data_IF_760052973929
#
_entry.id   IF_760052973929
#
_cell.length_a   1.000
_cell.length_b   1.000
_cell.length_c   1.000
_cell.angle_alpha   90.00
_cell.angle_beta   90.00
_cell.angle_gamma   90.00
#
_symmetry.space_group_name_H-M   'P 1'
#
loop_
_entity.id
_entity.type
_entity.pdbx_description
1 polymer ?
#
# COMPACT_ATOMS: atom_id res chain seq x y z
N UNK A 1 -14.52 10.17 15.33
CA UNK A 1 -13.51 11.15 14.05
C UNK A 1 -13.51 9.94 13.42
N UNK A 2 -13.21 9.97 11.71
CA UNK A 2 -13.09 8.60 11.12
C UNK A 2 -11.60 8.06 10.18
N UNK A 3 -10.73 7.54 10.95
CA UNK A 3 -9.06 7.31 10.97
C UNK A 3 -9.42 6.64 9.59
N UNK A 4 -8.71 6.94 8.68
CA UNK A 4 -8.72 6.17 6.90
C UNK A 4 -7.20 6.16 7.05
N UNK A 5 -7.02 4.42 6.04
CA UNK A 5 -5.65 4.19 6.40
C UNK A 5 -5.82 3.65 4.88
N UNK A 6 -4.38 3.90 4.15
CA UNK A 6 -3.89 3.67 2.82
C UNK A 6 -2.98 2.19 3.35
N UNK A 7 -3.11 1.38 2.31
CA UNK A 7 -2.12 0.14 2.47
C UNK A 7 -1.46 -0.12 0.38
N UNK A 8 -0.70 0.12 0.32
CA UNK A 8 0.03 0.08 -1.49
C UNK A 8 0.34 -1.55 -1.11
N UNK A 9 0.32 -2.45 -1.89
CA UNK A 9 0.75 -3.47 -2.65
C UNK A 9 1.26 -3.47 -3.43
N UNK A 10 2.41 -4.69 -3.74
CA UNK A 10 3.46 -4.47 -5.05
C UNK A 10 3.45 -6.10 -5.28
N UNK A 11 2.94 -7.13 -4.44
CA UNK A 11 3.09 -8.64 -4.47
C UNK A 11 4.61 -8.94 -3.54
N UNK A 12 4.92 -8.06 -3.15
CA UNK A 12 6.07 -8.51 -2.28
C UNK A 12 5.43 -9.47 -0.69
N UNK A 13 6.06 -10.73 -0.17
CA UNK A 13 5.75 -10.75 1.25
C UNK A 13 5.11 -9.51 2.64
N UNK A 14 6.39 -8.62 2.53
CA UNK A 14 5.95 -7.59 3.24
C UNK A 14 4.91 -7.08 3.06
N UNK A 15 4.59 -6.40 2.07
CA UNK A 15 3.52 -5.83 1.70
C UNK A 15 1.97 -6.76 2.17
N UNK A 16 1.88 -7.71 2.19
CA UNK A 16 1.49 -8.64 2.16
C UNK A 16 1.01 -8.66 4.15
N UNK A 17 2.35 -8.62 4.44
CA UNK A 17 2.48 -8.31 6.01
C UNK A 17 1.51 -6.99 6.79
N UNK A 18 2.20 -6.16 5.67
CA UNK A 18 1.43 -4.76 6.30
C UNK A 18 -0.14 -4.84 5.86
N UNK A 19 -0.59 -5.53 4.92
CA UNK A 19 -1.93 -5.79 5.39
C UNK A 19 -2.76 -6.24 5.93
N UNK A 20 -1.95 -7.45 6.75
CA UNK A 20 -2.10 -8.22 7.85
C UNK A 20 -2.12 -7.04 9.03
N UNK A 21 -0.89 -6.15 9.25
CA UNK A 21 -0.81 -5.42 10.20
C UNK A 21 -1.73 -4.08 10.45
N UNK A 22 -1.96 -3.61 9.22
CA UNK A 22 -3.20 -2.85 9.35
C UNK A 22 -4.36 -2.97 9.21
N UNK A 23 -4.93 -4.48 8.91
CA UNK A 23 -5.68 -4.83 9.27
C UNK A 23 -6.04 -4.80 10.66
N UNK A 24 -5.24 -5.43 11.67
CA UNK A 24 -5.17 -5.38 13.37
C UNK A 24 -5.47 -4.11 13.57
N UNK A 25 -4.36 -3.36 13.09
CA UNK A 25 -4.70 -1.85 13.30
C UNK A 25 -5.70 -0.86 13.15
N UNK A 26 -6.92 -1.19 12.04
CA UNK A 26 -8.40 -0.82 11.37
C UNK A 26 -9.07 -1.62 12.53
N UNK A 27 -9.78 -2.48 13.08
CA UNK A 27 -10.04 -3.44 14.16
C UNK A 27 -10.05 -2.47 15.36
N UNK A 28 -8.18 -2.54 15.87
CA UNK A 28 -8.41 -1.82 17.08
C UNK A 28 -8.32 -0.66 17.23
N UNK A 29 -8.37 0.00 16.31
CA UNK A 29 -8.81 1.33 16.30
C UNK A 29 -10.04 2.44 15.83
N UNK A 30 -10.98 1.43 14.89
CA UNK A 30 -11.74 1.33 14.29
C UNK A 30 -11.79 2.52 13.27
N UNK A 31 -10.79 2.01 12.16
CA UNK A 31 -10.47 2.92 11.13
C UNK A 31 -11.30 2.32 10.09
N UNK A 32 -10.99 2.87 8.76
CA UNK A 32 -11.21 2.75 7.69
C UNK A 32 -9.62 2.40 6.77
N UNK A 33 -10.06 0.94 6.06
CA UNK A 33 -8.76 0.80 5.88
C UNK A 33 -9.16 0.48 3.91
N UNK A 34 -8.00 0.85 3.05
CA UNK A 34 -7.96 0.45 1.78
C UNK A 34 -6.65 0.44 1.31
N UNK A 35 -6.81 -0.86 0.95
CA UNK A 35 -5.54 -1.61 0.42
C UNK A 35 -5.75 -1.61 -1.63
N UNK A 36 -4.43 -0.78 -1.96
CA UNK A 36 -4.50 -0.52 -3.37
C UNK A 36 -3.37 -1.36 -3.86
N UNK A 37 -3.58 -1.40 -5.23
CA UNK A 37 -2.14 -2.13 -6.20
C UNK A 37 -1.92 -0.97 -7.30
N UNK A 38 -0.62 -0.25 -7.02
CA UNK A 38 -0.35 0.70 -8.57
C UNK A 38 -0.23 -0.06 -9.50
N UNK A 39 0.02 0.03 -10.69
CA UNK A 39 0.64 -0.59 -11.72
C UNK A 39 0.29 -0.02 -12.69
N UNK A 40 1.17 -0.22 -13.93
CA UNK A 40 1.09 0.39 -15.14
C UNK A 40 0.07 -0.28 -15.92
N UNK A 41 -0.25 -2.04 -15.64
CA UNK A 41 -1.24 -2.82 -16.23
C UNK A 41 -1.80 -3.58 -15.73
N UNK A 42 -3.17 -4.25 -16.21
CA UNK A 42 -3.49 -5.35 -15.11
C UNK A 42 -3.57 -5.96 -15.98
N UNK A 43 -3.14 -7.10 -15.31
CA UNK A 43 -3.27 -8.87 -15.63
C UNK A 43 -2.93 -9.84 -14.89
N UNK A 44 -2.47 -10.87 -14.71
CA UNK A 44 -3.03 -12.07 -14.10
C UNK A 44 -2.84 -11.99 -12.51
N UNK A 45 -1.43 -11.00 -12.75
CA UNK A 45 -0.27 -11.08 -11.39
C UNK A 45 -0.51 -9.76 -10.77
N UNK A 46 -1.70 -9.42 -10.95
CA UNK A 46 -2.76 -8.26 -10.42
C UNK A 46 -3.21 -8.70 -9.93
N UNK A 47 -3.98 -9.70 -10.25
CA UNK A 47 -5.65 -10.08 -9.78
C UNK A 47 -5.07 -11.17 -8.50
N UNK A 48 -4.04 -12.08 -9.23
CA UNK A 48 -3.54 -12.73 -7.65
C UNK A 48 -3.33 -12.11 -6.23
N UNK A 49 -2.52 -10.79 -6.86
CA UNK A 49 -2.23 -9.70 -5.84
C UNK A 49 -3.17 -9.78 -5.05
N UNK A 50 -4.58 -9.44 -5.89
CA UNK A 50 -5.93 -8.64 -5.50
C UNK A 50 -6.29 -9.49 -4.61
N UNK A 51 -6.42 -11.05 -5.48
CA UNK A 51 -6.94 -12.07 -4.24
C UNK A 51 -6.33 -12.34 -2.57
N UNK A 52 -4.89 -12.48 -3.17
CA UNK A 52 -4.39 -12.18 -1.49
C UNK A 52 -4.09 -11.44 -0.83
N UNK A 53 -4.74 -10.07 -1.49
CA UNK A 53 -4.67 -8.82 -0.17
C UNK A 53 -6.50 -9.24 0.30
N UNK A 54 -7.08 -9.71 -0.56
CA UNK A 54 -8.80 -10.02 -0.25
C UNK A 54 -8.42 -11.04 1.04
N UNK A 55 -7.67 -11.92 0.92
CA UNK A 55 -8.08 -13.32 1.74
C UNK A 55 -7.39 -12.84 3.56
N UNK A 56 -6.21 -12.11 3.20
CA UNK A 56 -6.05 -11.42 4.16
C UNK A 56 -6.91 -10.57 5.26
N UNK A 57 -7.90 -9.64 4.26
CA UNK A 57 -8.78 -9.16 4.80
C UNK A 57 -9.84 -9.94 5.08
N UNK A 58 -10.20 -11.03 4.51
CA UNK A 58 -11.35 -11.95 5.10
C UNK A 58 -11.05 -12.57 6.35
N UNK A 59 -9.61 -12.97 6.60
CA UNK A 59 -9.20 -13.43 7.35
C UNK A 59 -9.70 -12.59 8.72
N UNK A 60 -9.33 -10.92 8.64
CA UNK A 60 -9.36 -10.13 9.48
C UNK A 60 -10.69 -9.43 10.01
N UNK A 61 -11.64 -10.01 8.79
CA UNK A 61 -13.09 -9.32 8.80
C UNK A 61 -13.17 -8.30 8.97
N UNK A 62 -12.46 -7.68 7.68
CA UNK A 62 -12.19 -6.31 7.28
C UNK A 62 -12.73 -5.90 6.02
N UNK A 63 -13.34 -5.44 5.87
CA UNK A 63 -14.76 -5.36 4.52
C UNK A 63 -14.33 -4.02 3.74
N UNK A 64 -12.98 -4.49 2.87
CA UNK A 64 -12.66 -3.53 2.04
C UNK A 64 -11.75 -4.50 0.91
N UNK A 65 -12.41 -3.67 -0.18
CA UNK A 65 -12.52 -4.65 -1.94
C UNK A 65 -11.03 -3.70 -2.24
N UNK A 66 -9.98 -4.63 -2.39
CA UNK A 66 -8.71 -4.16 -2.99
C UNK A 66 -8.87 -3.67 -4.30
N UNK A 67 -8.49 -2.17 -4.56
CA UNK A 67 -8.23 -2.09 -5.80
C UNK A 67 -7.22 -1.67 -6.35
N UNK A 68 -7.33 -1.69 -8.11
CA UNK A 68 -6.59 -1.34 -8.61
C UNK A 68 -6.60 0.02 -9.25
N UNK A 69 -4.94 0.76 -8.97
CA UNK A 69 -4.60 2.04 -9.80
C UNK A 69 -3.62 2.45 -10.79
N UNK A 70 -4.24 2.41 -12.01
CA UNK A 70 -3.41 2.63 -13.01
C UNK A 70 -3.53 3.93 -13.81
N UNK A 71 -4.20 4.88 -13.46
CA UNK A 71 -3.96 6.38 -14.11
C UNK A 71 -3.42 7.32 -13.27
N UNK A 72 -3.05 7.05 -12.10
CA UNK A 72 -2.83 8.13 -11.31
C UNK A 72 -1.66 9.29 -11.66
N UNK A 73 -0.57 8.68 -12.58
CA UNK A 73 0.49 9.60 -13.26
C UNK A 73 0.66 9.27 -15.17
N UNK A 74 0.37 10.21 -15.36
CA UNK A 74 0.40 10.19 -17.22
C UNK A 74 1.99 9.91 -17.45
N UNK A 75 3.04 10.08 -16.37
CA UNK A 75 4.44 10.66 -17.07
C UNK A 75 5.13 9.30 -17.22
N UNK A 76 6.08 9.07 -17.85
CA UNK A 76 6.48 7.79 -18.17
C UNK A 76 7.87 8.17 -16.92
N UNK A 77 7.62 8.17 -15.85
CA UNK A 77 9.05 8.05 -15.03
C UNK A 77 9.28 6.47 -14.60
N UNK A 78 10.17 5.90 -14.19
CA UNK A 78 11.00 4.85 -13.63
C UNK A 78 10.62 4.93 -12.22
N UNK A 79 10.96 3.34 -11.58
CA UNK A 79 10.52 3.11 -10.18
C UNK A 79 10.61 3.54 -9.45
N UNK A 80 10.59 5.00 -9.09
CA UNK A 80 9.89 5.74 -8.16
C UNK A 80 8.95 6.07 -8.24
N UNK A 81 8.23 6.08 -8.88
CA UNK A 81 7.10 6.97 -9.34
C UNK A 81 5.89 5.86 -8.78
N UNK A 82 5.89 4.80 -7.89
CA UNK A 82 5.28 4.55 -6.64
C UNK A 82 4.76 5.18 -5.53
N UNK A 83 5.79 5.54 -4.75
CA UNK A 83 5.37 6.60 -3.94
C UNK A 83 5.23 7.72 -3.95
N UNK A 84 5.41 8.48 -5.38
CA UNK A 84 4.83 9.54 -5.82
C UNK A 84 3.42 9.38 -6.40
N UNK A 85 2.54 8.35 -6.21
CA UNK A 85 1.18 8.10 -7.10
C UNK A 85 0.60 7.77 -5.56
N UNK A 86 1.58 6.96 -4.56
CA UNK A 86 0.71 6.72 -3.19
C UNK A 86 0.51 8.25 -2.22
N UNK A 87 1.44 9.48 -2.84
CA UNK A 87 1.06 10.27 -1.83
C UNK A 87 0.54 11.44 -2.87
N UNK A 88 0.04 11.08 -3.76
CA UNK A 88 -1.37 11.94 -4.76
C UNK A 88 -2.08 11.18 -4.16
N UNK A 89 -2.35 9.86 -3.63
CA UNK A 89 -3.34 9.02 -3.43
C UNK A 89 -3.79 9.73 -1.97
N UNK A 90 -2.94 10.15 -1.08
CA UNK A 90 -2.68 10.77 0.20
C UNK A 90 -4.35 11.59 0.27
N UNK A 91 -3.59 12.67 -0.90
CA UNK A 91 -3.94 14.23 -1.06
C UNK A 91 -5.21 14.60 -1.29
N UNK A 92 -5.66 13.14 -2.35
CA UNK A 92 -6.83 13.01 -3.00
C UNK A 92 -7.91 13.33 -1.93
N UNK A 93 -7.55 11.83 -1.45
CA UNK A 93 -8.39 10.68 -0.56
C UNK A 93 -8.19 11.11 0.54
N UNK A 94 -7.51 11.80 1.14
CA UNK A 94 -7.18 12.41 2.67
C UNK A 94 -7.01 11.30 3.60
N UNK A 95 -6.40 10.23 2.87
CA UNK A 95 -5.59 9.36 4.05
C UNK A 95 -4.64 10.28 5.43
N UNK A 96 -5.10 9.40 6.40
CA UNK A 96 -4.45 10.28 7.69
C UNK A 96 -3.26 9.01 8.25
N UNK A 97 -2.96 7.68 7.44
CA UNK A 97 -2.22 6.56 7.62
C UNK A 97 -1.98 6.20 6.38
N UNK A 98 -0.17 5.34 6.41
CA UNK A 98 -0.09 4.91 5.41
C UNK A 98 0.86 3.62 6.08
N UNK A 99 0.51 2.40 5.56
CA UNK A 99 0.90 0.86 6.02
C UNK A 99 1.49 0.19 5.19
N UNK A 100 3.15 0.25 5.28
CA UNK A 100 3.86 -0.43 3.63
C UNK A 100 4.73 -1.35 4.22
N UNK A 101 4.90 -2.07 2.97
CA UNK A 101 6.24 -3.18 3.14
C UNK A 101 7.42 -2.41 3.14
N UNK A 102 8.61 -2.66 3.82
CA UNK A 102 10.02 -2.24 3.91
C UNK A 102 10.39 -2.04 2.19
N UNK A 103 10.17 -2.88 2.34
CA UNK A 103 10.83 -2.86 0.10
C UNK A 103 10.00 -3.83 -0.53
N UNK A 104 10.02 -2.83 -2.14
CA UNK A 104 9.22 -3.96 -3.05
C UNK A 104 9.65 -5.21 -3.40
N UNK A 105 8.59 -5.87 -3.98
CA UNK A 105 8.56 -7.54 -4.86
C UNK A 105 10.27 -7.32 -5.78
N UNK A 106 11.20 -7.54 -5.73
CA UNK A 106 12.20 -7.07 -6.47
C UNK A 106 13.83 -6.75 -5.96
N UNK A 107 13.78 -6.17 -4.12
CA UNK A 107 14.10 -6.07 -3.46
C UNK A 107 15.10 -7.01 -3.19
N UNK A 108 16.72 -7.22 -3.55
CA UNK A 108 17.06 -7.83 -3.13
C UNK A 108 18.29 -7.95 -1.54
N UNK A 109 17.99 -6.63 -1.32
CA UNK A 109 18.88 -6.27 0.17
C UNK A 109 17.83 -5.89 1.10
N UNK A 110 17.71 -6.75 2.09
CA UNK A 110 17.02 -6.55 3.12
C UNK A 110 17.27 -4.95 4.06
N UNK A 111 18.39 -5.21 4.35
CA UNK A 111 18.74 -3.86 4.92
C UNK A 111 18.20 -2.65 4.04
N UNK A 112 17.85 -2.51 3.05
CA UNK A 112 17.30 -1.32 2.36
C UNK A 112 16.10 -1.15 2.09
N UNK A 113 15.83 0.27 2.37
CA UNK A 113 13.64 0.34 2.19
C UNK A 113 13.82 0.18 0.35
N UNK A 114 12.74 0.40 0.67
CA UNK A 114 12.48 0.07 -1.00
C UNK A 114 12.21 1.64 -1.30
N UNK A 115 12.12 1.98 -2.43
CA UNK A 115 12.52 2.88 -3.36
C UNK A 115 10.66 3.97 -2.68
N UNK A 116 9.74 2.78 -2.93
CA UNK A 116 8.16 3.86 -2.43
C UNK A 116 8.35 4.20 -0.88
N UNK A 117 8.90 3.55 -0.15
CA UNK A 117 8.43 3.53 1.62
C UNK A 117 9.39 4.85 1.39
N UNK A 118 10.67 4.67 0.95
CA UNK A 118 11.56 5.97 1.00
C UNK A 118 11.00 7.11 0.64
N UNK A 119 10.28 7.42 -0.26
CA UNK A 119 9.68 8.41 -0.96
C UNK A 119 8.82 9.15 -0.17
N UNK A 120 7.59 8.18 0.30
CA UNK A 120 6.31 8.32 1.17
C UNK A 120 6.84 8.95 2.43
N UNK A 121 7.96 8.58 3.22
CA UNK A 121 8.72 8.92 5.04
C UNK A 121 8.94 10.08 4.42
N UNK A 122 10.19 10.36 3.33
CA UNK A 122 10.84 11.46 3.04
C UNK A 122 10.10 13.08 2.65
N UNK A 123 8.96 12.91 2.28
CA UNK A 123 7.94 13.55 1.78
C UNK A 123 7.28 14.36 3.28
N UNK A 124 7.40 13.71 4.50
CA UNK A 124 7.06 14.10 5.82
C UNK A 124 5.45 14.67 5.57
N UNK A 125 4.52 14.04 4.87
CA UNK A 125 3.17 14.63 4.53
C UNK A 125 2.04 13.57 4.99
N UNK A 126 2.74 12.60 5.91
CA UNK A 126 1.66 11.16 6.20
C UNK A 126 2.32 10.37 7.13
N UNK A 127 1.92 10.48 8.53
CA UNK A 127 2.35 9.30 9.25
C UNK A 127 2.59 7.66 8.16
N UNK A 128 3.61 7.20 8.37
CA UNK A 128 3.85 5.88 8.07
C UNK A 128 4.66 5.01 9.21
N UNK A 129 3.54 3.60 8.82
CA UNK A 129 3.96 2.19 9.47
C UNK A 129 4.80 1.66 8.48
N UNK A 130 6.23 1.11 8.70
CA UNK A 130 7.07 0.61 8.20
C UNK A 130 6.91 -1.13 8.57
N UNK A 131 6.40 -2.01 7.46
CA UNK A 131 6.66 -3.18 8.03
C UNK A 131 7.66 -4.41 7.06
N UNK A 132 8.58 -4.69 8.23
CA UNK A 132 9.81 -5.81 7.81
C UNK A 132 9.06 -7.31 6.79
#
# INVERSE_FOLDING_TARGET
>A
MNVKILVPVDGSDCSFRAVEFAAEMATNYDATLHVVHITDSRDEATEEILRRARDVLDAHDVDDEPAVRTDISLNFRPSNRIGEDVLTLVEEEGYDHVVMGHHGSGAVERAILGSATETVMDAERVPVTVVP
#
